data_IF_100759629459
#
_entry.id   IF_100759629459
#
_cell.length_a   1.000
_cell.length_b   1.000
_cell.length_c   1.000
_cell.angle_alpha   90.00
_cell.angle_beta   90.00
_cell.angle_gamma   90.00
#
_symmetry.space_group_name_H-M   'P 1'
#
loop_
_entity.id
_entity.type
_entity.pdbx_description
1 polymer ?
#
# COMPACT_ATOMS: atom_id res chain seq x y z
N UNK A 1 -2.95 13.21 -10.24
CA UNK A 1 -3.01 12.09 -9.96
C UNK A 1 -3.15 12.40 -8.12
N UNK A 2 -3.86 11.90 -7.12
CA UNK A 2 -4.34 12.15 -6.36
C UNK A 2 -4.20 10.75 -5.16
N UNK A 3 -3.74 11.49 -3.87
CA UNK A 3 -3.66 10.04 -2.99
C UNK A 3 -4.73 10.02 -1.69
N UNK A 4 -5.20 8.95 -1.32
CA UNK A 4 -6.73 8.97 0.05
C UNK A 4 -5.64 8.08 0.40
N UNK A 5 -6.00 8.16 1.63
CA UNK A 5 -5.17 7.59 2.64
C UNK A 5 -5.87 6.28 3.47
N UNK A 6 -7.02 6.09 3.13
CA UNK A 6 -8.06 4.89 3.06
C UNK A 6 -8.94 4.80 2.01
N UNK A 7 -9.38 3.56 1.42
CA UNK A 7 -10.11 3.32 0.65
C UNK A 7 -11.55 3.56 1.53
N UNK A 8 -12.14 5.14 1.09
CA UNK A 8 -13.30 5.54 1.47
C UNK A 8 -14.48 5.45 0.28
N UNK A 9 -15.53 4.86 0.14
CA UNK A 9 -16.48 4.38 -0.78
C UNK A 9 -16.92 6.10 -1.50
N UNK A 10 -17.08 6.86 -0.25
CA UNK A 10 -18.12 7.93 -0.96
C UNK A 10 -16.49 8.96 -2.02
N UNK A 11 -15.46 9.15 -1.06
CA UNK A 11 -14.46 9.65 -1.88
C UNK A 11 -14.08 9.05 -3.29
N UNK A 12 -13.99 7.74 -3.08
CA UNK A 12 -13.85 6.90 -4.51
C UNK A 12 -14.48 6.74 -5.47
N UNK A 13 -16.15 6.99 -5.24
CA UNK A 13 -17.14 6.67 -6.24
C UNK A 13 -17.32 8.28 -7.00
N UNK A 14 -16.85 9.65 -5.78
CA UNK A 14 -16.67 10.60 -6.57
C UNK A 14 -15.69 11.16 -7.28
N UNK A 15 -14.83 10.21 -7.56
CA UNK A 15 -13.53 10.49 -8.47
C UNK A 15 -13.79 8.83 -9.93
N UNK A 16 -14.46 8.40 -9.87
CA UNK A 16 -15.26 7.40 -10.32
C UNK A 16 -15.36 8.34 -11.68
N UNK A 17 -14.74 8.23 -13.16
CA UNK A 17 -14.77 8.88 -14.29
C UNK A 17 -14.45 9.85 -14.30
N UNK A 18 -13.97 11.02 -13.20
CA UNK A 18 -12.91 12.13 -13.44
C UNK A 18 -11.99 12.17 -14.32
N UNK A 19 -11.76 11.29 -14.61
CA UNK A 19 -10.08 10.90 -15.05
C UNK A 19 -9.18 11.35 -14.40
N UNK A 20 -9.23 11.54 -13.35
CA UNK A 20 -8.23 11.50 -12.44
C UNK A 20 -7.47 10.30 -11.57
N UNK A 21 -6.43 10.13 -12.06
CA UNK A 21 -6.10 8.83 -11.44
C UNK A 21 -5.88 9.35 -9.92
N UNK A 22 -5.76 7.63 -9.28
CA UNK A 22 -5.90 7.81 -7.74
C UNK A 22 -4.28 6.77 -7.33
N UNK A 23 -3.97 7.12 -5.98
CA UNK A 23 -3.19 6.20 -5.23
C UNK A 23 -4.09 6.26 -3.98
N UNK A 24 -4.54 4.54 -3.60
CA UNK A 24 -5.03 4.00 -2.93
C UNK A 24 -4.25 3.79 -1.45
N UNK A 25 -4.45 4.41 -0.58
CA UNK A 25 -3.90 3.41 1.24
C UNK A 25 -4.39 2.24 1.81
N UNK A 26 -3.61 1.66 1.68
CA UNK A 26 -3.90 0.36 2.64
C UNK A 26 -3.50 0.66 3.99
N UNK A 27 -4.57 0.86 5.09
CA UNK A 27 -4.47 1.50 6.53
C UNK A 27 -3.64 0.12 7.16
N UNK A 28 -3.00 0.59 8.39
CA UNK A 28 -1.94 -0.28 9.14
C UNK A 28 -2.88 -1.09 9.61
N UNK A 29 -4.16 -0.78 10.09
CA UNK A 29 -4.54 -1.93 10.81
C UNK A 29 -5.22 -3.08 10.27
N UNK A 30 -5.40 -3.32 8.61
CA UNK A 30 -5.35 -4.62 7.84
C UNK A 30 -4.25 -5.04 7.94
N UNK A 31 -3.35 -4.96 7.84
CA UNK A 31 -1.56 -5.92 7.49
C UNK A 31 -1.73 -7.15 8.03
N UNK A 32 -2.23 -6.69 9.47
CA UNK A 32 -1.98 -8.27 10.17
C UNK A 32 -3.64 -9.02 8.97
N UNK A 33 -4.49 -8.86 9.21
CA UNK A 33 -5.55 -9.71 8.53
C UNK A 33 -5.46 -9.75 6.66
N UNK A 34 -4.34 -9.24 6.34
CA UNK A 34 -3.98 -9.31 4.82
C UNK A 34 -3.01 -10.51 4.63
N UNK A 35 -1.90 -10.77 5.94
CA UNK A 35 -0.82 -11.70 6.05
C UNK A 35 -1.33 -13.01 6.11
N UNK A 36 -2.69 -13.04 7.70
CA UNK A 36 -3.16 -14.52 8.50
C UNK A 36 -3.75 -14.76 7.21
N UNK A 37 -4.68 -14.60 6.63
CA UNK A 37 -5.85 -15.24 5.89
C UNK A 37 -5.49 -15.78 4.30
N UNK A 38 -5.43 -15.21 3.39
CA UNK A 38 -4.92 -15.64 2.26
C UNK A 38 -5.17 -14.55 1.12
N UNK A 39 -4.32 -14.89 -0.13
CA UNK A 39 -4.45 -14.37 -1.14
C UNK A 39 -5.97 -14.11 -1.46
N UNK A 40 -6.83 -15.04 -1.72
CA UNK A 40 -8.01 -14.97 -2.15
C UNK A 40 -9.05 -13.78 -0.75
N UNK A 41 -8.48 -13.82 0.08
CA UNK A 41 -8.54 -12.72 1.50
C UNK A 41 -8.32 -11.21 0.95
N UNK A 42 -7.47 -11.57 0.27
CA UNK A 42 -6.27 -10.28 0.14
C UNK A 42 -7.29 -9.32 -1.31
N UNK A 43 -7.86 -10.79 -2.19
CA UNK A 43 -8.67 -10.32 -3.34
C UNK A 43 -10.11 -9.86 -3.25
N UNK A 44 -10.58 -10.46 -1.87
CA UNK A 44 -11.72 -10.36 -1.34
C UNK A 44 -11.48 -8.19 -1.42
N UNK A 45 -10.56 -8.12 -0.29
CA UNK A 45 -10.58 -6.75 0.62
C UNK A 45 -10.47 -5.64 -0.53
N UNK A 46 -9.50 -6.29 -1.89
CA UNK A 46 -9.28 -5.03 -2.89
C UNK A 46 -10.97 -4.85 -3.44
N UNK A 47 -11.29 -6.29 -3.87
CA UNK A 47 -12.83 -5.78 -4.67
C UNK A 47 -14.01 -5.17 -3.64
N UNK A 48 -13.80 -5.42 -2.54
CA UNK A 48 -14.81 -4.87 -1.56
C UNK A 48 -14.80 -3.65 -0.93
N UNK A 49 -13.47 -3.25 -0.48
CA UNK A 49 -13.16 -2.15 -0.53
C UNK A 49 -12.98 -0.68 -1.50
N UNK A 50 -12.31 -1.08 -2.56
CA UNK A 50 -11.93 0.13 -3.99
C UNK A 50 -12.32 -0.58 -5.02
N UNK A 51 -12.22 -1.91 -5.98
CA UNK A 51 -13.08 -2.05 -6.79
C UNK A 51 -14.32 -2.10 -7.06
N UNK A 52 -15.62 -2.51 -6.31
CA UNK A 52 -16.82 -2.22 -5.95
C UNK A 52 -17.25 -0.51 -6.20
N UNK A 53 -16.28 0.89 -5.57
CA UNK A 53 -16.57 2.08 -6.07
C UNK A 53 -16.28 2.78 -7.00
N UNK A 54 -14.59 2.22 -7.76
CA UNK A 54 -14.05 2.66 -9.13
C UNK A 54 -13.37 1.95 -9.63
N UNK A 55 -13.45 1.85 -11.34
CA UNK A 55 -12.90 1.07 -12.00
C UNK A 55 -11.23 0.96 -11.96
N UNK A 56 -10.77 0.03 -11.85
CA UNK A 56 -9.25 -0.43 -11.77
C UNK A 56 -8.12 0.28 -12.20
N UNK A 57 -9.05 0.82 -13.69
CA UNK A 57 -8.23 1.26 -14.54
C UNK A 57 -8.06 3.02 -14.28
N UNK A 58 -8.46 3.48 -13.17
CA UNK A 58 -8.23 4.42 -12.44
C UNK A 58 -7.37 4.52 -11.31
N UNK A 59 -6.72 3.35 -10.88
CA UNK A 59 -5.75 2.74 -9.71
C UNK A 59 -4.58 2.88 -10.43
N UNK A 60 -3.58 3.40 -9.93
CA UNK A 60 -1.93 3.75 -10.22
C UNK A 60 -1.53 2.54 -9.19
N UNK A 61 -1.82 2.88 -8.04
CA UNK A 61 -0.93 2.62 -6.62
C UNK A 61 -1.59 2.33 -5.97
N UNK A 62 -1.10 1.15 -4.97
CA UNK A 62 -1.37 0.60 -3.30
C UNK A 62 -0.56 1.68 -2.40
N UNK A 63 -0.46 2.37 -1.48
CA UNK A 63 0.46 2.67 -0.61
C UNK A 63 -0.32 1.87 0.81
N UNK A 64 0.47 0.64 0.61
CA UNK A 64 0.42 -0.66 2.06
C UNK A 64 1.04 0.09 2.87
N UNK A 65 0.56 0.03 4.44
CA UNK A 65 0.49 0.89 5.12
C UNK A 65 0.93 2.33 5.23
N UNK A 66 1.35 3.33 6.32
CA UNK A 66 2.05 4.36 6.34
C UNK A 66 2.75 4.72 7.32
N UNK A 67 4.09 5.50 6.60
CA UNK A 67 5.09 5.44 7.59
C UNK A 67 5.14 4.16 9.41
N UNK A 68 4.87 2.95 8.51
CA UNK A 68 5.24 2.05 9.67
C UNK A 68 6.36 1.74 10.37
N UNK A 69 7.71 1.12 9.83
CA UNK A 69 9.08 1.54 10.67
C UNK A 69 9.59 2.61 11.40
N UNK A 70 8.48 4.15 11.34
CA UNK A 70 8.90 5.00 12.34
C UNK A 70 7.90 4.98 13.19
N UNK A 71 6.46 4.90 13.01
CA UNK A 71 5.51 5.18 13.74
C UNK A 71 4.55 4.19 14.29
N UNK A 72 4.80 3.24 13.75
CA UNK A 72 4.06 1.61 14.56
C UNK A 72 4.70 0.54 14.13
N UNK A 73 5.44 0.86 15.42
CA UNK A 73 6.79 -1.02 14.78
C UNK A 73 5.53 -1.80 14.89
N UNK A 74 4.17 -2.04 15.65
CA UNK A 74 3.56 -3.11 15.67
C UNK A 74 3.28 -4.06 14.35
N UNK A 75 3.33 -2.75 13.73
CA UNK A 75 2.52 -3.48 12.24
C UNK A 75 3.99 -3.61 11.15
N UNK A 76 4.85 -3.35 11.43
CA UNK A 76 6.09 -3.75 10.64
C UNK A 76 6.27 -5.08 10.23
N UNK A 77 6.34 -6.45 10.67
CA UNK A 77 6.26 -7.24 10.41
C UNK A 77 5.33 -8.02 9.61
N UNK A 78 4.22 -7.13 9.18
CA UNK A 78 3.01 -7.30 8.05
C UNK A 78 3.18 -6.88 6.87
N UNK A 79 3.96 -5.88 6.86
CA UNK A 79 4.39 -5.31 5.86
C UNK A 79 4.34 -5.86 4.25
N UNK A 80 5.46 -6.21 4.94
CA UNK A 80 6.32 -7.17 3.69
C UNK A 80 4.67 -8.33 3.00
N UNK A 81 4.56 -9.30 3.88
CA UNK A 81 3.61 -10.12 3.28
C UNK A 81 2.12 -9.58 3.06
N UNK A 82 2.17 -8.86 3.52
CA UNK A 82 0.90 -8.49 3.07
C UNK A 82 0.97 -7.69 1.36
N UNK A 83 2.28 -7.08 0.97
CA UNK A 83 2.36 -6.07 0.16
C UNK A 83 2.45 -7.56 -1.66
N UNK A 84 3.22 -8.72 -0.91
CA UNK A 84 3.12 -10.02 -1.78
C UNK A 84 1.72 -10.49 -1.77
N UNK A 85 1.15 -11.04 -0.88
CA UNK A 85 -0.51 -11.11 -0.97
C UNK A 85 -1.73 -10.54 -1.76
N UNK A 86 -1.51 -8.78 -1.68
CA UNK A 86 -1.78 -8.48 -2.39
C UNK A 86 -1.24 -7.95 -3.86
N UNK A 87 -0.22 -8.42 -4.21
CA UNK A 87 0.24 -8.34 -5.34
C UNK A 87 -0.24 -9.77 -5.86
N UNK A 88 0.29 -10.87 -5.29
CA UNK A 88 -0.65 -11.87 -5.74
C UNK A 88 -2.36 -12.25 -6.27
N UNK A 89 -2.63 -11.03 -5.17
CA UNK A 89 -3.98 -10.91 -5.57
C UNK A 89 -4.68 -10.40 -6.87
N UNK A 90 -3.87 -9.34 -7.12
CA UNK A 90 -3.83 -8.28 -8.42
C UNK A 90 -3.17 -9.37 -9.89
N UNK A 91 -2.04 -10.09 -9.65
CA UNK A 91 -1.69 -10.94 -10.75
C UNK A 91 -2.89 -11.90 -10.77
N UNK A 92 -3.45 -12.50 -9.90
CA UNK A 92 -4.56 -13.72 -10.73
C UNK A 92 -6.05 -12.79 -10.75
N UNK A 93 -6.01 -11.89 -11.21
CA UNK A 93 -7.30 -10.89 -11.80
C UNK A 93 -6.38 -10.10 -12.79
N UNK A 94 -5.39 -10.33 -13.26
CA UNK A 94 -4.23 -9.76 -14.38
C UNK A 94 -4.29 -8.10 -14.51
N UNK A 95 -4.41 -7.62 -12.94
CA UNK A 95 -4.17 -6.24 -12.37
C UNK A 95 -2.60 -5.55 -12.46
N UNK A 96 -1.65 -6.67 -11.72
CA UNK A 96 -0.27 -6.64 -11.26
C UNK A 96 0.28 -5.57 -12.21
N UNK A 97 0.30 -5.69 -13.81
CA UNK A 97 1.36 -4.42 -14.53
C UNK A 97 0.37 -3.25 -14.41
N UNK A 98 -0.63 -2.96 -14.02
CA UNK A 98 -1.72 -1.74 -14.39
C UNK A 98 -1.44 -1.18 -12.95
N UNK A 99 -1.93 -1.62 -12.09
CA UNK A 99 -1.53 -1.29 -10.33
C UNK A 99 -0.77 -1.70 -9.49
N UNK A 100 0.69 -0.95 -9.67
CA UNK A 100 2.05 -0.79 -8.70
C UNK A 100 1.54 -1.12 -7.62
N UNK A 101 2.61 -2.03 -6.33
CA UNK A 101 2.12 -1.66 -4.90
C UNK A 101 3.67 -0.97 -4.48
N UNK A 102 3.74 -0.40 -3.50
CA UNK A 102 4.53 0.10 -2.35
C UNK A 102 4.00 0.57 -1.46
N UNK A 103 5.05 0.84 -0.46
CA UNK A 103 5.51 1.14 1.32
C UNK A 103 5.67 2.74 1.38
N UNK A 104 4.95 4.15 1.97
CA UNK A 104 5.28 4.98 2.33
C UNK A 104 6.06 4.86 3.51
N UNK A 105 7.60 5.80 3.12
CA UNK A 105 8.12 5.92 4.23
C UNK A 105 7.99 7.19 4.85
N UNK A 106 8.52 7.33 6.02
CA UNK A 106 8.94 9.07 6.35
C UNK A 106 10.40 8.77 6.26
N UNK A 107 11.13 9.83 6.19
CA UNK A 107 13.05 10.26 5.93
C UNK A 107 13.24 9.62 7.27
N UNK A 108 12.54 9.39 8.57
CA UNK A 108 13.25 8.96 9.43
C UNK A 108 13.69 7.29 9.07
N UNK A 109 13.90 6.45 8.26
CA UNK A 109 13.89 5.35 8.44
C UNK A 109 15.86 5.36 7.52
N UNK A 110 16.03 6.89 7.40
CA UNK A 110 17.66 7.04 6.95
C UNK A 110 18.31 6.77 8.55
N UNK A 111 19.12 6.56 8.06
CA UNK A 111 20.23 7.10 9.79
C UNK A 111 21.19 8.15 9.15
N UNK A 112 21.75 8.56 8.09
CA UNK A 112 21.96 9.93 7.63
C UNK A 112 21.43 10.25 6.36
N UNK A 113 21.43 11.72 6.11
CA UNK A 113 20.89 12.07 5.15
C UNK A 113 22.01 13.01 4.11
N UNK A 114 22.87 13.62 4.65
CA UNK A 114 24.03 14.53 4.09
C UNK A 114 25.15 13.89 4.01
N UNK A 115 26.05 14.45 2.96
CA UNK A 115 25.56 14.48 1.87
C UNK A 115 24.63 13.50 1.16
N UNK A 116 23.62 14.18 0.47
CA UNK A 116 22.81 12.95 -0.44
C UNK A 116 23.62 11.59 -0.71
N UNK A 117 24.79 11.61 -1.01
CA UNK A 117 25.87 10.18 -1.13
C UNK A 117 25.65 9.78 -0.27
N UNK A 118 25.75 10.10 0.91
CA UNK A 118 26.40 9.39 1.69
C UNK A 118 24.62 8.45 2.86
N UNK A 119 24.05 9.29 1.88
CA UNK A 119 22.18 8.35 2.02
C UNK A 119 22.31 6.84 2.93
N UNK A 120 21.79 6.10 3.65
CA UNK A 120 21.40 4.80 4.24
C UNK A 120 20.38 5.10 4.66
N UNK A 121 19.71 3.36 4.93
CA UNK A 121 18.51 2.99 5.63
C UNK A 121 19.50 2.57 7.11
N UNK A 122 18.69 3.14 7.95
CA UNK A 122 18.93 2.78 9.38
C UNK A 122 19.35 1.59 9.65
N UNK A 123 19.86 0.51 10.49
CA UNK A 123 20.45 -0.48 11.32
C UNK A 123 18.66 -1.28 11.27
N UNK A 124 17.94 -0.93 12.28
CA UNK A 124 16.58 -1.77 12.31
C UNK A 124 15.92 -1.16 11.76
N UNK A 125 15.63 -0.09 10.27
CA UNK A 125 14.83 -0.08 9.65
C UNK A 125 15.33 -1.25 8.28
N UNK A 126 16.89 -2.10 8.14
CA UNK A 126 17.53 -2.73 7.39
C UNK A 126 17.55 -4.17 7.85
N UNK A 127 17.03 -4.23 9.32
CA UNK A 127 16.42 -5.52 9.84
C UNK A 127 14.88 -5.95 9.45
N UNK A 128 14.21 -5.16 9.39
CA UNK A 128 13.11 -5.01 9.42
C UNK A 128 12.35 -5.22 7.69
N UNK A 129 13.46 -4.88 6.89
CA UNK A 129 12.83 -4.78 5.02
C UNK A 129 13.54 -6.63 5.00
#
# INVERSE_FOLDING_TARGET
MIRIFKPDPEVLRSFSGSGIDLMVGVPNEILPALLNASVDFSLQWLQTNIFSHIPPTQIKYLAVGNEVFSKDPYFTPFVVPSIVNLHQALRSINLDQLIKISTPHAASVLSGSYPPSNGSFSSDTRQQM
#
